data_IF_143872039625
#
_entry.id   IF_143872039625
#
_cell.length_a   1.000
_cell.length_b   1.000
_cell.length_c   1.000
_cell.angle_alpha   90.00
_cell.angle_beta   90.00
_cell.angle_gamma   90.00
#
_symmetry.space_group_name_H-M   'P 1'
#
loop_
_entity.id
_entity.type
_entity.pdbx_description
1 polymer ?
#
# COMPACT_ATOMS: atom_id res chain seq x y z
N UNK A 1 6.33 -23.02 1.91
CA UNK A 1 6.03 -21.57 1.78
C UNK A 1 4.69 -21.74 2.66
N UNK A 2 4.72 -20.62 3.89
CA UNK A 2 4.09 -20.24 4.23
C UNK A 2 2.85 -19.05 4.53
N UNK A 3 1.65 -19.01 3.84
CA UNK A 3 1.08 -17.84 3.80
C UNK A 3 0.15 -17.10 5.63
N UNK A 4 0.82 -15.86 5.69
CA UNK A 4 0.31 -15.55 7.07
C UNK A 4 -1.04 -14.74 6.67
N UNK A 5 -1.87 -15.05 7.56
CA UNK A 5 -3.01 -13.63 7.23
C UNK A 5 -3.27 -12.86 8.61
N UNK A 6 -3.63 -11.77 8.19
CA UNK A 6 -3.24 -11.01 9.36
C UNK A 6 -4.60 -9.96 9.42
N UNK A 7 -5.30 -9.71 10.21
CA UNK A 7 -6.45 -8.03 10.44
C UNK A 7 -5.63 -7.51 11.59
N UNK A 8 -6.20 -6.17 11.66
CA UNK A 8 -5.61 -4.97 12.03
C UNK A 8 -7.12 -4.01 12.30
N UNK A 9 -7.21 -3.45 13.53
CA UNK A 9 -8.08 -2.54 13.60
C UNK A 9 -7.79 -1.58 14.90
N UNK A 10 -7.19 -0.60 14.82
CA UNK A 10 -7.23 0.74 15.32
C UNK A 10 -5.96 0.99 16.39
N UNK A 11 -4.97 -0.05 14.77
CA UNK A 11 -3.72 0.51 15.66
C UNK A 11 -3.12 1.20 14.86
N UNK A 12 -1.60 1.43 15.28
CA UNK A 12 -0.75 1.75 14.84
C UNK A 12 0.76 1.24 14.71
N UNK A 13 1.18 1.28 13.60
CA UNK A 13 2.25 0.11 12.91
C UNK A 13 3.86 0.97 13.06
N UNK A 14 4.35 0.95 13.57
CA UNK A 14 5.86 1.69 13.32
C UNK A 14 6.22 0.72 12.78
N UNK A 15 6.93 0.98 11.56
CA UNK A 15 8.54 0.45 10.99
C UNK A 15 8.11 -1.49 10.56
N UNK A 16 7.55 -1.77 9.76
CA UNK A 16 7.49 -3.09 9.93
C UNK A 16 7.80 -3.40 8.34
N UNK A 17 8.98 -4.14 8.75
CA UNK A 17 9.65 -5.21 7.62
C UNK A 17 8.71 -6.60 7.50
N UNK A 18 8.53 -7.02 6.16
CA UNK A 18 8.05 -8.45 5.73
C UNK A 18 8.85 -8.51 4.70
N UNK A 19 9.41 -10.32 4.73
CA UNK A 19 9.49 -11.62 3.66
C UNK A 19 8.84 -12.75 3.35
N UNK A 20 7.60 -12.74 3.09
CA UNK A 20 6.28 -13.88 2.52
C UNK A 20 5.29 -13.52 1.78
N UNK A 21 4.61 -14.32 1.49
CA UNK A 21 3.68 -14.64 0.93
C UNK A 21 2.09 -14.42 2.05
N UNK A 22 1.50 -12.97 2.06
CA UNK A 22 0.65 -12.70 3.26
C UNK A 22 -0.61 -12.23 2.85
N UNK A 23 -1.98 -12.25 3.06
CA UNK A 23 -2.85 -11.35 3.12
C UNK A 23 -2.97 -10.69 4.66
N UNK A 24 -3.15 -9.07 3.99
CA UNK A 24 -3.97 -8.17 5.19
C UNK A 24 -5.33 -7.39 4.98
N UNK A 25 -5.78 -7.61 6.11
CA UNK A 25 -6.77 -6.38 6.21
C UNK A 25 -6.22 -4.99 7.50
N UNK A 26 -6.41 -3.84 6.90
CA UNK A 26 -6.32 -3.00 7.82
C UNK A 26 -7.39 -2.17 7.76
N UNK A 27 -8.07 -1.74 8.96
CA UNK A 27 -9.16 -0.83 8.94
C UNK A 27 -9.05 0.16 10.08
N UNK A 28 -8.77 1.32 9.55
CA UNK A 28 -8.59 2.62 11.08
C UNK A 28 -7.34 2.73 11.29
N UNK A 29 -6.48 2.13 10.90
CA UNK A 29 -4.49 2.05 11.08
C UNK A 29 -4.02 3.70 10.77
N UNK A 30 -2.80 3.50 11.48
CA UNK A 30 -1.89 4.89 11.12
C UNK A 30 -0.49 4.01 11.18
N UNK A 31 -0.24 3.92 9.62
CA UNK A 31 1.22 3.13 9.30
C UNK A 31 2.03 3.95 8.81
N UNK A 32 3.72 3.68 9.43
CA UNK A 32 4.53 4.64 9.75
C UNK A 32 5.97 3.88 9.21
N UNK A 33 6.01 4.15 8.74
CA UNK A 33 7.81 3.26 7.52
C UNK A 33 7.95 1.55 7.62
N UNK A 34 6.98 1.40 6.51
CA UNK A 34 6.54 0.09 5.71
C UNK A 34 7.98 -0.49 4.78
N UNK A 35 8.54 -1.69 5.09
CA UNK A 35 9.14 -2.25 3.69
C UNK A 35 8.30 -3.70 3.54
N UNK A 36 7.94 -3.83 1.93
CA UNK A 36 7.79 -4.86 1.88
C UNK A 36 8.71 -5.42 0.58
N UNK A 37 8.68 -6.92 0.65
CA UNK A 37 9.53 -7.64 -0.17
C UNK A 37 8.89 -9.22 -0.57
N UNK A 38 7.94 -8.83 -1.07
CA UNK A 38 6.85 -10.56 -0.92
C UNK A 38 5.55 -10.15 -2.05
N UNK A 39 4.92 -11.14 -2.43
CA UNK A 39 3.73 -11.26 -3.22
C UNK A 39 2.62 -10.98 -2.31
N UNK A 40 1.73 -9.68 -2.14
CA UNK A 40 0.72 -9.44 -1.31
C UNK A 40 -0.76 -9.41 -1.78
N UNK A 41 -1.70 -9.58 -0.86
CA UNK A 41 -2.88 -9.00 -1.07
C UNK A 41 -2.98 -7.90 0.14
N UNK A 42 -3.48 -6.96 0.23
CA UNK A 42 -4.27 -5.96 1.20
C UNK A 42 -5.36 -5.34 0.89
N UNK A 43 -6.43 -5.35 1.78
CA UNK A 43 -7.68 -4.29 1.93
C UNK A 43 -7.04 -3.56 2.81
N UNK A 44 -6.69 -2.05 2.60
CA UNK A 44 -7.36 -0.74 3.55
C UNK A 44 -8.55 -0.07 3.19
N UNK A 45 -9.02 0.11 4.45
CA UNK A 45 -10.11 1.37 4.71
C UNK A 45 -9.98 2.16 5.51
N UNK A 46 -9.98 3.49 6.16
CA UNK A 46 -9.88 4.61 6.66
C UNK A 46 -8.55 4.63 7.01
N UNK A 47 -7.40 4.76 6.42
CA UNK A 47 -5.85 4.45 6.91
C UNK A 47 -5.29 5.58 6.62
N UNK A 48 -3.93 6.26 7.35
CA UNK A 48 -2.98 6.93 6.69
C UNK A 48 -1.79 6.17 6.84
N UNK A 49 -0.92 6.18 5.79
CA UNK A 49 0.13 5.29 5.36
C UNK A 49 1.35 6.59 5.04
N UNK A 50 2.26 6.34 5.82
CA UNK A 50 3.51 7.81 6.36
C UNK A 50 4.95 6.77 5.55
N UNK A 51 5.12 6.66 4.53
CA UNK A 51 6.37 5.95 4.02
C UNK A 51 6.18 4.70 3.66
N UNK A 52 5.96 4.56 2.41
CA UNK A 52 5.89 2.70 1.96
C UNK A 52 6.91 2.65 0.63
N UNK A 53 7.86 1.22 1.21
CA UNK A 53 8.82 0.79 -0.23
C UNK A 53 8.79 -0.44 0.00
N UNK A 54 8.25 -0.68 -1.35
CA UNK A 54 7.37 -2.11 -1.92
C UNK A 54 8.22 -2.58 -3.29
N UNK A 55 8.82 -3.98 -3.12
CA UNK A 55 9.36 -4.62 -4.17
C UNK A 55 9.18 -5.75 -4.16
N UNK A 56 7.57 -6.20 -4.97
CA UNK A 56 7.11 -7.09 -5.70
C UNK A 56 5.75 -7.01 -5.96
N UNK A 57 5.14 -7.91 -6.50
CA UNK A 57 4.14 -8.53 -7.40
C UNK A 57 2.93 -7.85 -6.26
N UNK A 58 1.93 -7.10 -6.39
CA UNK A 58 0.93 -6.76 -5.06
C UNK A 58 -0.41 -6.62 -6.16
N UNK A 59 -1.79 -7.37 -5.03
CA UNK A 59 -2.87 -6.38 -5.70
C UNK A 59 -3.37 -5.80 -4.04
N UNK A 60 -3.83 -4.59 -4.29
CA UNK A 60 -4.58 -4.35 -3.01
C UNK A 60 -5.59 -3.07 -3.51
N UNK A 61 -6.51 -3.12 -2.56
CA UNK A 61 -7.73 -2.22 -2.41
C UNK A 61 -7.63 -1.51 -1.38
N UNK A 62 -8.24 -0.14 -1.72
CA UNK A 62 -7.76 1.25 -0.88
C UNK A 62 -9.40 1.57 -0.83
N UNK A 63 -9.51 2.49 0.44
CA UNK A 63 -10.79 2.79 0.66
C UNK A 63 -10.40 4.06 1.89
N UNK A 64 -11.04 5.47 1.55
CA UNK A 64 -10.42 6.21 2.40
C UNK A 64 -9.19 6.65 2.79
N UNK A 65 -8.18 6.93 2.03
CA UNK A 65 -6.75 6.81 2.12
C UNK A 65 -5.86 8.06 1.78
N UNK A 66 -4.91 8.33 2.64
CA UNK A 66 -3.91 9.22 2.68
C UNK A 66 -2.54 8.11 2.38
N UNK A 67 -1.65 8.44 1.89
CA UNK A 67 -0.55 7.98 1.28
C UNK A 67 0.32 9.55 1.55
N UNK A 68 1.59 9.35 2.25
CA UNK A 68 2.68 9.80 2.11
C UNK A 68 3.80 8.95 1.76
N UNK A 69 4.16 9.90 0.66
CA UNK A 69 5.78 8.77 0.45
C UNK A 69 5.54 7.70 -0.18
N UNK A 70 5.36 7.16 -0.64
CA UNK A 70 4.98 5.99 -1.56
C UNK A 70 6.37 5.68 -2.98
N UNK A 71 7.04 4.56 -2.76
CA UNK A 71 8.41 3.90 -3.97
C UNK A 71 7.94 2.09 -3.87
N UNK A 72 7.81 2.38 -5.30
CA UNK A 72 7.31 0.82 -5.67
C UNK A 72 8.00 0.47 -6.35
N UNK A 73 8.54 -0.81 -6.33
CA UNK A 73 9.31 -1.23 -7.58
C UNK A 73 9.11 -2.59 -7.67
N UNK A 74 7.81 -2.82 -8.64
CA UNK A 74 7.42 -4.08 -8.86
C UNK A 74 5.59 -4.27 -9.90
N UNK A 75 5.43 -5.12 -10.22
CA UNK A 75 4.05 -5.71 -11.24
C UNK A 75 2.83 -5.52 -9.94
N UNK A 76 1.85 -3.79 -10.17
CA UNK A 76 1.15 -3.66 -9.19
C UNK A 76 -0.29 -3.75 -9.52
N UNK A 77 -1.26 -4.30 -8.82
CA UNK A 77 -2.91 -4.03 -9.56
C UNK A 77 -3.07 -3.01 -7.94
N UNK A 78 -3.66 -1.71 -8.46
CA UNK A 78 -4.33 -1.06 -7.26
C UNK A 78 -5.76 -0.44 -7.50
N UNK A 79 -7.19 -1.18 -6.45
CA UNK A 79 -8.05 0.05 -6.61
C UNK A 79 -8.43 0.81 -6.07
N UNK A 80 -8.56 1.81 -6.18
CA UNK A 80 -8.60 3.36 -5.17
C UNK A 80 -9.77 4.10 -4.57
N UNK A 81 -10.64 4.27 -3.57
CA UNK A 81 -12.29 4.67 -3.70
C UNK A 81 -11.67 6.02 -2.45
N UNK A 82 -11.89 6.66 -3.16
CA UNK A 82 -11.53 7.93 -2.14
C UNK A 82 -10.25 8.62 -1.79
N UNK A 83 -9.00 8.94 -2.05
CA UNK A 83 -7.92 9.09 -1.88
C UNK A 83 -7.01 10.50 -2.08
N UNK A 84 -5.99 10.60 -1.00
CA UNK A 84 -4.83 11.62 -1.79
C UNK A 84 -3.78 11.00 -1.24
N UNK A 85 -2.38 11.27 -2.24
CA UNK A 85 -1.18 10.70 -2.50
C UNK A 85 0.02 11.88 -2.62
N UNK A 86 0.79 11.83 -1.24
CA UNK A 86 2.21 13.14 -1.90
C UNK A 86 3.13 11.75 -1.99
N UNK A 87 3.11 12.39 -3.38
CA UNK A 87 4.80 11.51 -3.55
C UNK A 87 4.76 10.19 -3.88
N UNK A 88 4.79 9.51 -4.82
CA UNK A 88 4.68 8.54 -5.48
C UNK A 88 5.95 8.13 -6.74
N UNK A 89 6.75 7.05 -6.34
CA UNK A 89 7.75 6.55 -7.19
C UNK A 89 7.55 5.20 -7.72
N UNK A 90 7.59 4.99 -9.25
CA UNK A 90 7.34 3.79 -9.75
C UNK A 90 8.63 3.65 -10.15
N UNK A 91 8.90 2.04 -10.48
CA UNK A 91 9.52 1.63 -11.50
C UNK A 91 9.48 0.15 -12.37
N UNK A 92 8.29 0.30 -12.71
CA UNK A 92 7.36 -0.97 -12.80
C UNK A 92 6.18 -0.72 -13.66
N UNK A 93 5.58 -1.78 -14.27
CA UNK A 93 4.32 -2.05 -14.61
C UNK A 93 3.10 -1.73 -13.81
N UNK A 94 2.13 -1.25 -13.69
CA UNK A 94 0.99 -1.00 -12.93
C UNK A 94 -0.34 -0.80 -13.54
N UNK A 95 -1.23 -1.21 -13.21
CA UNK A 95 -2.40 -1.11 -13.65
C UNK A 95 -2.93 -0.13 -11.91
N UNK A 96 -4.25 0.77 -12.39
CA UNK A 96 -4.65 1.53 -11.33
C UNK A 96 -6.05 1.91 -11.53
N UNK A 97 -7.41 1.37 -11.04
CA UNK A 97 -8.39 1.84 -10.86
C UNK A 97 -8.35 2.73 -9.86
N UNK A 98 -8.80 4.01 -10.22
CA UNK A 98 -9.48 5.05 -9.26
C UNK A 98 -10.79 5.87 -9.58
N UNK A 99 -11.26 5.55 -8.23
CA UNK A 99 -13.17 6.31 -8.10
C UNK A 99 -12.97 8.24 -8.16
N UNK A 100 -12.13 8.41 -7.18
CA UNK A 100 -12.11 9.72 -6.78
C UNK A 100 -10.54 9.79 -6.39
N UNK A 101 -9.87 10.90 -7.03
CA UNK A 101 -8.23 11.01 -6.49
C UNK A 101 -7.99 12.23 -6.49
N UNK A 102 -6.82 12.65 -5.61
CA UNK A 102 -5.48 13.58 -5.69
C UNK A 102 -4.48 13.26 -5.67
N UNK A 103 -3.52 13.48 -6.55
CA UNK A 103 -1.91 13.21 -6.93
C UNK A 103 -1.44 14.65 -7.02
N UNK A 104 -0.67 14.50 -5.77
CA UNK A 104 0.41 16.50 -6.04
C UNK A 104 1.92 15.60 -6.61
N UNK A 105 2.23 14.65 -6.56
CA UNK A 105 3.77 14.11 -7.04
C UNK A 105 3.60 13.13 -7.54
N UNK A 106 3.84 12.51 -9.05
CA UNK A 106 4.04 10.80 -9.32
C UNK A 106 5.01 10.85 -10.46
N UNK A 107 5.97 10.02 -10.08
CA UNK A 107 6.88 9.51 -11.51
C UNK A 107 7.02 8.49 -11.66
N UNK A 108 6.67 8.04 -12.56
CA UNK A 108 7.06 6.56 -13.30
C UNK A 108 8.37 6.82 -14.56
N UNK A 109 9.42 5.51 -13.88
CA UNK A 109 10.30 5.28 -14.41
C UNK A 109 10.09 3.84 -15.30
#
# INVERSE_FOLDING_TARGET
>A
MYLMDHTYTDNYIDRQKVMCLMDHKYTDNYIEGRRVMCLMDHIYKDNYIDGQRVMCLMDHKYTDIYVDGQRVMCLMDHKYTDRYIDGQRVMCLMDHKYTDRYIDRQRVM
#
